data_IF_133422985681
#
_entry.id   IF_133422985681
#
_cell.length_a   1.000
_cell.length_b   1.000
_cell.length_c   1.000
_cell.angle_alpha   90.00
_cell.angle_beta   90.00
_cell.angle_gamma   90.00
#
_symmetry.space_group_name_H-M   'P 1'
#
loop_
_entity.id
_entity.type
_entity.pdbx_description
1 polymer ?
#
# COMPACT_ATOMS: atom_id res chain seq x y z
N UNK A 1 5.32 24.69 -4.76
CA UNK A 1 5.93 25.07 -3.55
C UNK A 1 7.36 24.27 -3.35
N UNK A 2 7.90 24.51 -2.20
CA UNK A 2 9.30 23.90 -1.76
C UNK A 2 8.74 22.64 -1.15
N UNK A 3 9.03 21.03 -1.33
CA UNK A 3 9.01 20.39 -0.55
C UNK A 3 9.47 19.88 0.62
N UNK A 4 9.34 20.16 1.72
CA UNK A 4 9.67 20.00 2.89
C UNK A 4 10.20 18.67 3.46
N UNK A 5 11.36 17.92 3.59
CA UNK A 5 11.41 16.89 3.67
C UNK A 5 10.97 16.14 5.14
N UNK A 6 11.11 17.20 6.36
CA UNK A 6 10.49 17.16 7.24
C UNK A 6 9.58 16.95 7.49
N UNK A 7 8.07 17.33 6.53
CA UNK A 7 6.69 17.27 6.43
C UNK A 7 6.46 16.06 6.05
N UNK A 8 7.15 15.60 4.67
CA UNK A 8 7.56 14.33 4.16
C UNK A 8 7.44 13.48 5.04
N UNK A 9 8.50 13.02 5.79
CA UNK A 9 8.64 11.69 6.78
C UNK A 9 7.53 11.82 7.49
N UNK A 10 7.08 12.72 7.87
CA UNK A 10 5.92 13.23 9.03
C UNK A 10 4.54 12.45 8.34
N UNK A 11 4.72 12.85 7.31
CA UNK A 11 3.37 12.61 6.33
C UNK A 11 3.44 10.83 6.00
N UNK A 12 4.93 10.24 5.65
CA UNK A 12 4.46 9.17 5.75
C UNK A 12 4.41 8.26 6.86
N UNK A 13 4.97 8.65 7.84
CA UNK A 13 4.78 8.20 9.41
C UNK A 13 3.49 8.06 9.06
N UNK A 14 2.26 9.02 9.17
CA UNK A 14 1.20 9.31 9.86
C UNK A 14 0.34 8.00 8.85
N UNK A 15 0.57 8.45 7.52
CA UNK A 15 -0.13 7.80 6.60
C UNK A 15 0.10 5.83 6.24
N UNK A 16 1.14 6.04 6.71
CA UNK A 16 1.47 3.77 6.16
C UNK A 16 1.98 3.63 7.77
N UNK A 17 2.36 4.13 8.85
CA UNK A 17 2.69 3.49 10.17
C UNK A 17 1.34 3.91 10.72
N UNK A 18 0.82 4.55 11.41
CA UNK A 18 0.12 4.99 12.27
C UNK A 18 -1.45 4.83 11.42
N UNK A 19 -1.69 5.41 10.30
CA UNK A 19 -2.85 5.40 9.65
C UNK A 19 -3.67 6.93 10.36
N UNK A 20 -2.92 7.86 10.98
CA UNK A 20 -3.69 9.13 11.51
C UNK A 20 -3.98 9.88 10.51
N UNK A 21 -3.33 9.67 9.24
CA UNK A 21 -4.02 10.29 7.97
C UNK A 21 -4.25 9.33 6.84
N UNK A 22 -5.11 10.41 5.76
CA UNK A 22 -4.73 9.45 4.52
C UNK A 22 -4.42 10.58 3.65
N UNK A 23 -4.06 10.04 2.38
CA UNK A 23 -3.72 10.87 1.54
C UNK A 23 -4.78 11.82 0.75
N UNK A 24 -6.40 11.11 0.76
CA UNK A 24 -7.57 11.22 0.17
C UNK A 24 -7.82 12.91 1.57
N UNK A 25 -7.40 14.39 1.34
CA UNK A 25 -8.20 14.69 3.01
C UNK A 25 -7.39 15.15 3.91
N UNK A 26 -5.70 14.55 4.35
CA UNK A 26 -5.28 14.62 5.36
C UNK A 26 -3.46 14.81 4.80
N UNK A 27 -3.61 14.46 3.43
CA UNK A 27 -1.93 15.06 2.76
C UNK A 27 -1.91 15.99 1.52
N UNK A 28 -1.57 17.13 1.42
CA UNK A 28 -1.69 17.90 0.48
C UNK A 28 -1.17 17.18 -0.51
N UNK A 29 -1.88 17.06 -1.78
CA UNK A 29 -1.30 16.75 -3.38
C UNK A 29 0.26 16.83 -3.60
N UNK A 30 0.79 17.95 -3.27
CA UNK A 30 1.87 18.05 -3.60
C UNK A 30 3.26 17.00 -3.06
N UNK A 31 2.53 16.68 -1.81
CA UNK A 31 3.47 15.70 -0.91
C UNK A 31 3.21 14.04 -1.28
N UNK A 32 2.23 14.20 -2.22
CA UNK A 32 1.45 12.15 -2.42
C UNK A 32 2.97 11.97 -3.22
N UNK A 33 4.07 12.42 -3.73
CA UNK A 33 4.49 11.54 -4.83
C UNK A 33 5.84 11.72 -3.49
N UNK A 34 6.54 12.35 -3.02
CA UNK A 34 7.36 12.33 -2.12
C UNK A 34 7.86 11.02 -0.85
N UNK A 35 6.05 11.38 -0.49
CA UNK A 35 5.45 10.95 0.63
C UNK A 35 5.76 8.67 0.24
N UNK A 36 4.99 8.70 -1.25
CA UNK A 36 5.36 7.28 -1.79
C UNK A 36 6.86 7.01 -1.58
N UNK A 37 7.35 7.67 -2.24
CA UNK A 37 8.87 7.65 -2.40
C UNK A 37 9.78 7.58 -1.10
N UNK A 38 9.64 8.47 0.16
CA UNK A 38 9.87 7.99 1.08
C UNK A 38 9.69 6.30 1.98
N UNK A 39 8.42 6.08 1.78
CA UNK A 39 7.59 4.99 2.16
C UNK A 39 8.27 3.42 1.14
N UNK A 40 8.31 3.99 -0.30
CA UNK A 40 9.04 3.19 -1.59
C UNK A 40 10.51 2.65 -0.88
N UNK A 41 11.41 3.79 -0.72
CA UNK A 41 12.93 3.82 0.44
C UNK A 41 13.12 3.40 1.74
N UNK A 42 11.98 3.70 2.30
CA UNK A 42 12.75 3.35 4.17
C UNK A 42 12.01 2.56 4.52
N UNK A 43 10.49 2.22 4.08
CA UNK A 43 9.32 1.10 4.90
C UNK A 43 9.96 0.05 4.19
N UNK A 44 9.93 -1.25 5.36
CA UNK A 44 9.94 -2.66 4.66
C UNK A 44 8.32 -2.95 3.80
N UNK A 45 8.46 -3.80 2.75
CA UNK A 45 7.23 -4.66 2.23
C UNK A 45 6.28 -4.89 3.23
N UNK A 46 6.15 -5.55 4.12
CA UNK A 46 5.69 -5.63 5.17
C UNK A 46 4.94 -4.76 6.00
N UNK A 47 5.65 -3.32 5.85
CA UNK A 47 4.53 -2.49 6.31
C UNK A 47 3.62 -1.48 5.22
N UNK A 48 4.35 -1.56 4.31
CA UNK A 48 3.23 -1.23 3.05
C UNK A 48 2.10 -1.78 3.08
N UNK A 49 2.38 -3.52 3.26
CA UNK A 49 1.34 -4.12 3.31
C UNK A 49 0.05 -4.24 4.26
N UNK A 50 0.49 -3.79 5.44
CA UNK A 50 0.53 -3.60 6.56
C UNK A 50 -0.98 -2.66 6.71
N UNK A 51 -0.19 -1.98 6.27
CA UNK A 51 -1.20 -0.02 5.66
C UNK A 51 -2.21 -0.31 4.94
N UNK A 52 -1.90 -1.36 3.92
CA UNK A 52 -2.95 -1.78 2.74
C UNK A 52 -3.74 -2.39 3.47
N UNK A 53 -3.69 -3.49 4.44
CA UNK A 53 -4.09 -4.38 5.29
C UNK A 53 -5.25 -3.53 6.08
N UNK A 54 -4.93 -2.49 6.88
CA UNK A 54 -5.56 -2.14 7.67
C UNK A 54 -5.89 -1.04 7.15
N UNK A 55 -6.21 -1.13 5.90
CA UNK A 55 -7.15 0.54 4.93
C UNK A 55 -6.74 1.82 5.44
N UNK A 56 -5.51 1.93 5.70
CA UNK A 56 -4.42 3.20 5.75
C UNK A 56 -4.57 4.07 4.59
N UNK A 57 -4.36 2.95 3.44
CA UNK A 57 -3.51 3.34 2.03
C UNK A 57 -4.82 2.79 1.39
N UNK A 58 -4.94 3.29 -0.21
CA UNK A 58 -5.47 2.94 -1.15
C UNK A 58 -5.37 1.20 -1.58
N UNK A 59 -5.88 0.75 -2.56
CA UNK A 59 -5.00 -0.26 -3.32
C UNK A 59 -3.73 0.59 -4.45
N UNK A 60 -4.68 1.53 -5.13
CA UNK A 60 -3.42 2.13 -6.36
C UNK A 60 -2.36 2.97 -5.40
N UNK A 61 -2.30 3.39 -4.43
CA UNK A 61 -1.21 4.10 -3.96
C UNK A 61 -0.35 2.56 -3.32
N UNK A 62 -0.74 1.79 -2.46
CA UNK A 62 0.04 0.77 -2.44
C UNK A 62 0.72 0.20 -3.77
N UNK A 63 0.01 -0.09 -5.07
CA UNK A 63 0.43 -0.20 -5.70
C UNK A 63 1.60 0.57 -6.51
N UNK A 64 1.29 1.96 -6.33
CA UNK A 64 2.14 3.31 -6.68
C UNK A 64 3.60 3.17 -6.59
N UNK A 65 3.18 2.93 -4.67
CA UNK A 65 4.36 2.73 -3.78
C UNK A 65 5.69 1.81 -4.28
N UNK A 66 4.64 0.48 -4.27
CA UNK A 66 5.22 -1.09 -4.67
C UNK A 66 5.77 -0.93 -5.86
N UNK A 67 5.85 -0.05 -6.88
CA UNK A 67 6.06 -0.31 -8.29
C UNK A 67 7.63 1.13 -8.48
N UNK A 68 7.17 1.76 -7.22
CA UNK A 68 8.56 2.76 -6.73
C UNK A 68 9.54 2.55 -5.95
N UNK A 69 9.67 1.03 -5.50
CA UNK A 69 10.33 0.36 -4.60
C UNK A 69 10.77 -0.91 -5.52
N UNK A 70 9.98 -0.96 -6.31
CA UNK A 70 10.56 -2.35 -7.96
C UNK A 70 9.66 -2.09 -8.46
N UNK A 71 10.30 -1.72 -9.96
CA UNK A 71 9.49 -1.36 -11.14
C UNK A 71 9.10 -2.60 -11.67
N UNK A 72 9.19 -3.79 -11.37
CA UNK A 72 8.59 -4.78 -12.26
C UNK A 72 7.43 -5.63 -11.04
N UNK A 73 7.35 -4.78 -9.79
CA UNK A 73 6.34 -5.34 -9.25
C UNK A 73 4.86 -5.31 -9.74
N UNK A 74 4.12 -6.20 -9.84
CA UNK A 74 2.60 -6.70 -10.05
C UNK A 74 1.57 -6.82 -8.57
N UNK A 75 0.45 -6.34 -8.29
CA UNK A 75 -0.13 -6.71 -7.56
C UNK A 75 0.02 -8.29 -7.20
N UNK A 76 -0.11 -9.13 -6.20
CA UNK A 76 -0.21 -10.46 -5.91
C UNK A 76 -1.61 -10.60 -6.46
N UNK A 77 -1.78 -11.46 -7.61
CA UNK A 77 -2.66 -11.58 -8.27
C UNK A 77 -3.78 -12.25 -7.26
N UNK A 78 -4.59 -12.23 -6.75
CA UNK A 78 -5.59 -13.24 -5.85
C UNK A 78 -5.29 -14.49 -6.42
N UNK A 79 -4.34 -15.49 -5.55
CA UNK A 79 -4.65 -16.83 -5.50
C UNK A 79 -5.80 -16.63 -5.76
N UNK A 80 -6.21 -17.28 -7.34
CA UNK A 80 -7.43 -17.58 -7.71
C UNK A 80 -7.86 -19.03 -6.81
N UNK A 81 -8.85 -19.11 -5.86
CA UNK A 81 -8.63 -20.05 -5.15
C UNK A 81 -9.90 -20.66 -6.25
N UNK A 82 -8.71 -21.88 -6.51
CA UNK A 82 -9.25 -23.12 -7.55
C UNK A 82 -10.54 -23.21 -6.78
N UNK A 83 -11.89 -23.07 -7.69
CA UNK A 83 -13.10 -23.68 -7.23
C UNK A 83 -12.97 -24.84 -6.55
N UNK A 84 -13.35 -25.25 -5.43
CA UNK A 84 -14.09 -26.12 -4.72
C UNK A 84 -14.41 -26.90 -5.58
N UNK A 85 -14.36 -28.08 -6.25
CA UNK A 85 -14.85 -29.13 -6.87
C UNK A 85 -15.81 -29.59 -6.21
N UNK A 86 -16.66 -29.41 -5.51
CA UNK A 86 -17.53 -30.44 -4.98
C UNK A 86 -17.11 -31.58 -5.14
N UNK A 87 -16.55 -32.42 -4.31
CA UNK A 87 -16.36 -33.68 -4.73
C UNK A 87 -17.39 -34.38 -4.22
N UNK A 88 -18.12 -34.93 -5.57
CA UNK A 88 -19.39 -35.91 -5.42
C UNK A 88 -18.78 -37.50 -4.64
N UNK A 89 -20.02 -37.11 -3.57
CA UNK A 89 -20.04 -38.04 -2.90
C UNK A 89 -20.61 -39.54 -3.08
N UNK A 90 -20.16 -40.70 -3.06
CA UNK A 90 -19.78 -41.40 -3.69
C UNK A 90 -21.39 -41.87 -3.14
N UNK A 91 -22.11 -42.12 -4.01
CA UNK A 91 -23.60 -42.63 -3.80
C UNK A 91 -23.63 -44.22 -3.52
N UNK A 92 -23.27 -44.92 -2.40
CA UNK A 92 -23.43 -46.55 -2.43
C UNK A 92 -24.68 -46.72 -2.43
#
# INVERSE_FOLDING_TARGET
>A
MAILSFMTTSYAQNVYIYGARKFDGGVPVEYHASVKEHAATKYYDWQIKEAYDKAYITEDEYVETMKIKNPDWELPKPKVETPIVPEEAPTE
#
